data_IF_447315468990
#
_entry.id   IF_447315468990
#
_cell.length_a   1.000
_cell.length_b   1.000
_cell.length_c   1.000
_cell.angle_alpha   90.00
_cell.angle_beta   90.00
_cell.angle_gamma   90.00
#
_symmetry.space_group_name_H-M   'P 1'
#
loop_
_entity.id
_entity.type
_entity.pdbx_description
1 polymer ?
2 non-polymer ?
3 non-polymer ?
4 water ?
#
# COMPACT_ATOMS: atom_id res chain seq x y z
N UNK A 41 -11.96 -12.86 -19.89
CA UNK A 41 -10.52 -13.17 -19.99
C UNK A 41 -10.16 -14.23 -18.94
N UNK A 42 -9.51 -15.30 -19.40
CA UNK A 42 -9.07 -16.38 -18.54
C UNK A 42 -7.76 -15.99 -17.87
N UNK A 43 -7.53 -16.44 -16.64
CA UNK A 43 -6.35 -16.00 -15.89
C UNK A 43 -5.57 -17.13 -15.25
N UNK A 44 -4.35 -17.36 -15.72
CA UNK A 44 -3.51 -18.38 -15.14
C UNK A 44 -2.26 -17.76 -14.55
N UNK A 45 -1.79 -18.31 -13.44
CA UNK A 45 -0.51 -17.94 -12.85
C UNK A 45 0.53 -19.02 -13.17
N UNK A 46 1.70 -18.60 -13.65
CA UNK A 46 2.85 -19.53 -13.78
C UNK A 46 3.72 -19.28 -12.52
N UNK A 47 3.79 -20.26 -11.61
CA UNK A 47 4.64 -20.15 -10.39
C UNK A 47 5.85 -21.10 -10.44
N UNK A 48 6.78 -20.91 -9.51
CA UNK A 48 7.98 -21.70 -9.42
C UNK A 48 9.16 -20.90 -8.90
N UNK A 49 10.07 -21.60 -8.23
CA UNK A 49 11.39 -21.08 -7.84
C UNK A 49 12.23 -20.33 -8.89
N UNK A 50 13.18 -19.54 -8.38
CA UNK A 50 14.09 -18.66 -9.14
C UNK A 50 14.96 -19.33 -10.22
N UNK A 51 14.86 -18.84 -11.45
CA UNK A 51 15.53 -19.43 -12.60
C UNK A 51 15.09 -20.87 -12.89
N UNK A 52 13.85 -21.20 -12.53
CA UNK A 52 13.23 -22.48 -12.82
C UNK A 52 12.70 -22.59 -14.27
N UNK A 53 12.48 -21.47 -14.92
CA UNK A 53 12.00 -21.47 -16.33
C UNK A 53 10.78 -20.61 -16.68
N UNK A 54 10.14 -19.96 -15.70
CA UNK A 54 8.87 -19.22 -15.96
C UNK A 54 8.90 -18.27 -17.14
N UNK A 55 9.87 -17.35 -17.10
CA UNK A 55 10.14 -16.44 -18.20
C UNK A 55 10.34 -17.16 -19.52
N UNK A 56 10.97 -18.33 -19.49
CA UNK A 56 11.07 -19.15 -20.71
C UNK A 56 9.69 -19.72 -21.08
N UNK A 57 9.11 -20.53 -20.20
CA UNK A 57 7.79 -21.13 -20.48
C UNK A 57 6.84 -20.06 -21.04
N UNK A 58 6.94 -18.85 -20.50
CA UNK A 58 6.08 -17.71 -20.86
C UNK A 58 6.44 -17.07 -22.21
N UNK A 59 7.73 -16.83 -22.48
CA UNK A 59 8.15 -16.26 -23.76
C UNK A 59 7.88 -17.24 -24.90
N UNK A 60 7.84 -18.54 -24.58
CA UNK A 60 7.42 -19.58 -25.53
C UNK A 60 5.89 -19.62 -25.66
N UNK A 61 5.21 -19.75 -24.52
CA UNK A 61 3.76 -19.85 -24.52
C UNK A 61 3.07 -18.73 -25.29
N UNK A 62 3.48 -17.48 -25.10
CA UNK A 62 2.81 -16.37 -25.78
C UNK A 62 2.91 -16.42 -27.31
N UNK A 63 3.88 -17.17 -27.83
CA UNK A 63 4.13 -17.24 -29.26
C UNK A 63 3.21 -18.20 -30.02
N UNK A 64 2.55 -19.08 -29.30
CA UNK A 64 1.80 -20.19 -29.89
C UNK A 64 0.38 -19.83 -30.23
N UNK A 65 -0.11 -18.70 -29.72
CA UNK A 65 -1.46 -18.25 -30.08
C UNK A 65 -1.60 -16.73 -30.02
N UNK A 66 -2.36 -16.17 -30.95
CA UNK A 66 -2.64 -14.76 -30.88
C UNK A 66 -3.68 -14.49 -29.80
N UNK A 67 -4.30 -15.56 -29.28
CA UNK A 67 -5.29 -15.46 -28.17
C UNK A 67 -4.62 -15.52 -26.79
N UNK A 68 -3.30 -15.51 -26.74
CA UNK A 68 -2.62 -15.67 -25.48
C UNK A 68 -1.78 -14.44 -25.11
N UNK A 69 -1.84 -13.97 -23.87
CA UNK A 69 -0.86 -12.95 -23.42
C UNK A 69 -0.29 -13.11 -22.02
N UNK A 70 0.82 -12.42 -21.79
CA UNK A 70 1.64 -12.57 -20.61
C UNK A 70 1.75 -11.26 -19.81
N UNK A 71 1.82 -11.38 -18.50
CA UNK A 71 2.22 -10.22 -17.69
C UNK A 71 3.48 -10.62 -16.99
N UNK A 72 4.64 -10.15 -17.49
CA UNK A 72 5.88 -10.54 -16.85
C UNK A 72 6.07 -9.92 -15.45
N UNK A 73 6.94 -10.48 -14.63
CA UNK A 73 7.08 -10.05 -13.22
C UNK A 73 7.78 -8.72 -13.09
N UNK A 74 7.16 -7.76 -12.39
CA UNK A 74 7.82 -6.51 -11.98
C UNK A 74 9.24 -6.75 -11.50
N UNK A 75 9.38 -7.60 -10.49
CA UNK A 75 10.69 -7.87 -9.86
C UNK A 75 11.76 -8.24 -10.89
N UNK A 76 11.33 -8.87 -12.00
CA UNK A 76 12.26 -9.35 -13.04
C UNK A 76 12.61 -8.27 -14.05
N UNK A 77 11.68 -7.34 -14.27
CA UNK A 77 11.99 -6.15 -15.03
C UNK A 77 13.01 -5.25 -14.32
N UNK A 78 13.02 -5.31 -12.98
CA UNK A 78 14.07 -4.61 -12.24
C UNK A 78 15.40 -5.35 -12.35
N UNK A 79 15.35 -6.63 -12.76
CA UNK A 79 16.56 -7.47 -12.88
C UNK A 79 16.96 -7.67 -14.35
N UNK A 91 14.72 3.84 -18.59
CA UNK A 91 14.23 3.29 -17.31
C UNK A 91 13.46 4.39 -16.58
N UNK A 92 12.46 3.99 -15.79
CA UNK A 92 11.41 4.89 -15.28
C UNK A 92 11.31 4.85 -13.76
N UNK A 93 10.38 5.63 -13.21
CA UNK A 93 10.15 5.66 -11.76
C UNK A 93 9.78 4.31 -11.16
N UNK A 94 9.18 3.40 -11.93
CA UNK A 94 9.09 2.03 -11.45
C UNK A 94 10.48 1.41 -11.50
N UNK A 95 11.09 1.40 -12.68
CA UNK A 95 12.40 0.74 -12.88
C UNK A 95 13.41 1.17 -11.83
N UNK A 96 13.58 2.50 -11.74
CA UNK A 96 14.54 3.15 -10.86
C UNK A 96 14.25 2.96 -9.37
N UNK A 97 12.96 3.02 -8.98
CA UNK A 97 12.52 2.66 -7.64
C UNK A 97 12.67 1.16 -7.44
N UNK A 98 12.33 0.39 -8.47
CA UNK A 98 12.53 -1.03 -8.46
C UNK A 98 13.98 -1.49 -8.41
N UNK A 99 14.84 -0.90 -9.26
CA UNK A 99 16.26 -1.26 -9.30
C UNK A 99 16.99 -1.00 -7.99
N UNK A 100 16.78 0.18 -7.41
CA UNK A 100 17.40 0.57 -6.17
C UNK A 100 17.11 -0.30 -4.97
N UNK A 101 15.82 -0.58 -4.66
CA UNK A 101 15.50 -1.32 -3.43
C UNK A 101 15.88 -2.78 -3.50
N UNK A 102 15.67 -3.35 -4.68
CA UNK A 102 16.19 -4.68 -4.93
C UNK A 102 17.63 -4.76 -4.45
N UNK A 103 18.47 -3.82 -4.90
CA UNK A 103 19.89 -3.80 -4.54
C UNK A 103 20.11 -3.57 -3.04
N UNK A 104 19.22 -2.79 -2.41
CA UNK A 104 19.20 -2.54 -0.96
C UNK A 104 18.89 -3.84 -0.22
N UNK A 105 17.93 -4.58 -0.79
CA UNK A 105 17.38 -5.82 -0.26
C UNK A 105 18.44 -6.94 -0.24
N UNK A 106 19.40 -6.89 -1.16
CA UNK A 106 20.57 -7.79 -1.12
C UNK A 106 21.56 -7.44 -0.01
N UNK A 107 21.64 -6.16 0.36
CA UNK A 107 22.60 -5.73 1.39
C UNK A 107 22.06 -5.82 2.79
N UNK A 108 20.78 -5.44 2.99
CA UNK A 108 20.18 -5.41 4.34
C UNK A 108 18.77 -6.00 4.37
N UNK A 109 18.65 -7.32 4.27
CA UNK A 109 17.30 -7.78 3.99
C UNK A 109 16.37 -7.57 5.19
N UNK A 110 16.95 -7.56 6.40
CA UNK A 110 16.18 -7.33 7.61
C UNK A 110 15.67 -5.89 7.69
N UNK A 111 16.12 -5.05 6.76
CA UNK A 111 15.66 -3.68 6.71
C UNK A 111 14.76 -3.28 5.50
N UNK A 112 14.66 -4.10 4.44
CA UNK A 112 13.98 -3.67 3.18
C UNK A 112 12.91 -4.58 2.57
N UNK A 113 12.61 -5.68 3.25
CA UNK A 113 11.63 -6.66 2.78
C UNK A 113 10.21 -6.18 2.85
N UNK A 114 9.89 -5.36 3.82
CA UNK A 114 8.54 -4.80 3.87
C UNK A 114 8.38 -3.95 2.64
N UNK A 115 9.39 -3.11 2.45
CA UNK A 115 9.35 -2.06 1.49
C UNK A 115 9.42 -2.64 0.10
N UNK A 116 10.14 -3.74 -0.03
CA UNK A 116 10.31 -4.46 -1.25
C UNK A 116 9.04 -5.22 -1.49
N UNK A 117 8.58 -5.90 -0.44
CA UNK A 117 7.39 -6.74 -0.54
C UNK A 117 6.10 -5.98 -0.79
N UNK A 118 6.06 -4.71 -0.38
CA UNK A 118 4.92 -3.83 -0.72
C UNK A 118 5.01 -3.33 -2.18
N UNK A 119 6.16 -2.75 -2.52
CA UNK A 119 6.37 -2.22 -3.87
C UNK A 119 6.11 -3.24 -4.97
N UNK A 120 6.66 -4.44 -4.78
CA UNK A 120 6.48 -5.51 -5.75
C UNK A 120 5.02 -5.90 -5.93
N UNK A 121 4.33 -6.20 -4.83
CA UNK A 121 2.91 -6.57 -4.92
C UNK A 121 2.15 -5.46 -5.60
N UNK A 122 2.40 -4.22 -5.20
CA UNK A 122 1.78 -3.10 -5.90
C UNK A 122 1.99 -3.13 -7.40
N UNK A 123 3.26 -3.14 -7.81
CA UNK A 123 3.66 -3.12 -9.20
C UNK A 123 3.15 -4.32 -9.98
N UNK A 124 3.08 -5.48 -9.34
CA UNK A 124 2.34 -6.60 -9.91
C UNK A 124 0.84 -6.26 -10.11
N UNK A 125 0.22 -5.65 -9.10
CA UNK A 125 -1.23 -5.37 -9.14
C UNK A 125 -1.46 -4.37 -10.24
N UNK A 126 -0.63 -3.34 -10.24
CA UNK A 126 -0.61 -2.37 -11.31
C UNK A 126 -0.62 -3.03 -12.67
N UNK A 127 0.39 -3.86 -12.91
CA UNK A 127 0.71 -4.33 -14.27
C UNK A 127 -0.24 -5.38 -14.80
N UNK A 128 -0.72 -6.25 -13.92
CA UNK A 128 -1.76 -7.19 -14.28
C UNK A 128 -3.06 -6.50 -14.70
N UNK A 129 -3.28 -5.28 -14.17
CA UNK A 129 -4.50 -4.48 -14.41
C UNK A 129 -4.55 -3.65 -15.67
N UNK A 130 -3.40 -3.06 -16.01
CA UNK A 130 -3.15 -2.42 -17.29
C UNK A 130 -3.05 -3.45 -18.41
N UNK A 131 -2.84 -4.72 -18.03
CA UNK A 131 -2.80 -5.80 -18.98
C UNK A 131 -4.13 -6.50 -19.23
N UNK A 132 -5.03 -6.51 -18.22
CA UNK A 132 -6.35 -7.12 -18.34
C UNK A 132 -7.39 -6.16 -18.91
N UNK A 134 -6.36 -4.07 -21.04
CA UNK A 134 -5.35 -3.73 -22.05
C UNK A 134 -5.25 -4.72 -23.20
N UNK A 135 -4.70 -5.90 -22.93
CA UNK A 135 -4.40 -6.88 -23.97
C UNK A 135 -5.55 -7.86 -24.20
N UNK A 136 -5.48 -8.57 -25.33
CA UNK A 136 -6.46 -9.57 -25.74
C UNK A 136 -7.87 -9.01 -26.00
N UNK A 137 -7.96 -7.84 -26.62
CA UNK A 137 -9.25 -7.24 -26.93
C UNK A 137 -10.03 -7.96 -28.05
N UNK A 138 -9.38 -8.24 -29.19
CA UNK A 138 -9.99 -9.04 -30.26
C UNK A 138 -9.53 -10.51 -30.28
N UNK A 139 -10.13 -11.31 -29.38
CA UNK A 139 -9.82 -12.73 -29.26
C UNK A 139 -11.07 -13.49 -28.85
N UNK A 140 -11.20 -14.69 -29.39
CA UNK A 140 -12.31 -15.59 -29.11
C UNK A 140 -12.11 -16.40 -27.83
N UNK A 141 -10.87 -16.84 -27.59
CA UNK A 141 -10.60 -17.73 -26.47
C UNK A 141 -9.39 -17.18 -25.74
N UNK A 142 -9.54 -15.98 -25.13
CA UNK A 142 -8.38 -15.23 -24.66
C UNK A 142 -7.89 -15.70 -23.28
N UNK A 143 -6.58 -15.92 -23.17
CA UNK A 143 -5.93 -16.32 -21.90
C UNK A 143 -4.79 -15.35 -21.55
N UNK A 144 -4.72 -14.95 -20.27
CA UNK A 144 -3.56 -14.16 -19.80
C UNK A 144 -2.75 -14.98 -18.80
N UNK A 145 -1.45 -15.17 -19.08
CA UNK A 145 -0.59 -15.92 -18.20
C UNK A 145 0.18 -14.99 -17.27
N UNK A 146 -0.04 -15.13 -15.98
CA UNK A 146 0.58 -14.23 -15.01
C UNK A 146 1.91 -14.82 -14.58
N UNK A 147 2.98 -14.05 -14.75
CA UNK A 147 4.31 -14.53 -14.39
C UNK A 147 4.42 -14.36 -12.86
N UNK A 148 4.01 -15.39 -12.12
CA UNK A 148 3.80 -15.34 -10.65
C UNK A 148 2.47 -14.64 -10.28
N UNK A 149 2.15 -14.49 -8.99
CA UNK A 149 0.85 -13.90 -8.53
C UNK A 149 0.84 -13.15 -7.16
N UNK A 150 -0.29 -12.50 -6.83
CA UNK A 150 -0.46 -11.82 -5.53
C UNK A 150 -0.32 -12.76 -4.37
N UNK A 151 -0.49 -14.05 -4.62
CA UNK A 151 -0.29 -15.08 -3.60
C UNK A 151 1.15 -15.56 -3.56
N UNK A 152 1.81 -15.61 -4.73
CA UNK A 152 3.27 -15.79 -4.74
C UNK A 152 3.88 -14.82 -3.74
N UNK A 153 3.65 -13.54 -3.99
CA UNK A 153 4.15 -12.44 -3.16
C UNK A 153 4.07 -12.67 -1.67
N UNK A 154 2.87 -13.08 -1.24
CA UNK A 154 2.51 -13.18 0.12
C UNK A 154 2.98 -14.51 0.71
N UNK A 155 2.47 -15.60 0.15
CA UNK A 155 2.53 -16.87 0.83
C UNK A 155 3.81 -17.67 0.51
N UNK A 156 4.66 -17.12 -0.37
CA UNK A 156 6.01 -17.66 -0.70
C UNK A 156 7.10 -16.74 -0.14
N UNK A 157 7.21 -15.53 -0.69
CA UNK A 157 8.34 -14.67 -0.34
C UNK A 157 8.15 -13.91 1.00
N UNK A 158 7.12 -13.08 1.08
CA UNK A 158 6.75 -12.30 2.27
C UNK A 158 6.53 -13.05 3.59
N UNK A 159 6.00 -14.26 3.51
CA UNK A 159 6.04 -15.30 4.56
C UNK A 159 7.47 -15.81 4.84
N UNK A 160 8.20 -16.18 3.79
CA UNK A 160 9.64 -16.53 3.85
C UNK A 160 10.64 -15.49 4.37
N UNK A 161 10.32 -14.20 4.26
CA UNK A 161 11.16 -13.20 4.88
C UNK A 161 10.91 -13.15 6.37
N UNK A 162 9.66 -13.34 6.76
CA UNK A 162 9.26 -13.34 8.15
C UNK A 162 9.86 -14.54 8.86
N UNK A 163 9.59 -15.71 8.31
CA UNK A 163 10.14 -16.97 8.83
C UNK A 163 11.68 -16.91 8.91
N UNK A 164 12.26 -16.04 8.09
CA UNK A 164 13.70 -15.87 8.02
C UNK A 164 14.20 -14.71 8.90
N UNK A 165 13.26 -14.10 9.62
CA UNK A 165 13.52 -12.94 10.48
C UNK A 165 14.06 -11.75 9.73
N UNK A 166 13.55 -11.49 8.52
CA UNK A 166 13.94 -10.30 7.79
C UNK A 166 12.83 -9.27 7.75
N UNK A 167 11.69 -9.59 8.35
CA UNK A 167 10.62 -8.64 8.63
C UNK A 167 10.23 -9.11 10.00
N UNK A 168 9.63 -8.22 10.79
CA UNK A 168 9.09 -8.61 12.11
C UNK A 168 7.57 -8.86 12.15
N UNK A 169 7.03 -9.22 13.31
CA UNK A 169 5.60 -9.45 13.42
C UNK A 169 4.73 -8.29 12.96
N UNK A 170 5.07 -7.08 13.39
CA UNK A 170 4.34 -5.86 13.00
C UNK A 170 4.34 -5.71 11.50
N UNK A 171 5.54 -5.64 10.92
CA UNK A 171 5.76 -5.56 9.48
C UNK A 171 5.01 -6.64 8.76
N UNK A 172 5.25 -7.87 9.17
CA UNK A 172 4.64 -8.98 8.54
C UNK A 172 3.12 -8.94 8.70
N UNK A 173 2.59 -8.54 9.83
CA UNK A 173 1.11 -8.41 9.88
C UNK A 173 0.53 -7.10 9.32
N UNK A 174 1.38 -6.10 9.16
CA UNK A 174 1.02 -4.90 8.41
C UNK A 174 0.94 -5.20 6.92
N UNK A 175 1.81 -6.09 6.46
CA UNK A 175 1.85 -6.42 5.06
C UNK A 175 0.64 -7.27 4.75
N UNK A 176 0.34 -8.15 5.68
CA UNK A 176 -0.79 -9.03 5.59
C UNK A 176 -2.05 -8.21 5.52
N UNK A 177 -2.23 -7.31 6.49
CA UNK A 177 -3.38 -6.39 6.54
C UNK A 177 -3.54 -5.56 5.26
N UNK A 178 -2.42 -5.09 4.70
CA UNK A 178 -2.46 -4.29 3.50
C UNK A 178 -2.76 -5.15 2.27
N UNK A 179 -2.03 -6.27 2.12
CA UNK A 179 -2.31 -7.26 1.07
C UNK A 179 -3.80 -7.58 1.05
N UNK A 180 -4.39 -7.83 2.22
CA UNK A 180 -5.82 -8.21 2.26
C UNK A 180 -6.74 -7.08 1.80
N UNK A 181 -6.38 -5.85 2.11
CA UNK A 181 -7.13 -4.67 1.62
C UNK A 181 -6.78 -4.20 0.20
N UNK A 182 -5.51 -4.28 -0.16
CA UNK A 182 -5.09 -3.78 -1.47
C UNK A 182 -5.55 -4.73 -2.57
N UNK A 183 -5.77 -6.00 -2.21
CA UNK A 183 -6.32 -6.96 -3.15
C UNK A 183 -7.84 -6.97 -3.23
N UNK A 184 -8.50 -6.40 -2.24
CA UNK A 184 -9.97 -6.45 -2.20
C UNK A 184 -10.67 -5.18 -2.66
N UNK A 185 -9.90 -4.12 -2.89
CA UNK A 185 -10.42 -2.88 -3.42
C UNK A 185 -10.13 -2.71 -4.88
N UNK A 186 -8.89 -3.01 -5.26
CA UNK A 186 -8.48 -2.76 -6.63
C UNK A 186 -8.24 -4.08 -7.35
N UNK A 187 -8.13 -5.18 -6.60
CA UNK A 187 -7.64 -6.43 -7.19
C UNK A 187 -8.58 -7.61 -7.22
N UNK A 188 -9.88 -7.36 -7.07
CA UNK A 188 -10.88 -8.43 -7.05
C UNK A 188 -10.83 -9.32 -8.28
N UNK A 189 -10.65 -8.71 -9.44
CA UNK A 189 -10.78 -9.39 -10.72
C UNK A 189 -9.42 -9.85 -11.28
N UNK A 190 -8.36 -9.69 -10.50
CA UNK A 190 -7.08 -10.28 -10.87
C UNK A 190 -7.10 -11.76 -10.47
N UNK A 191 -8.25 -12.16 -9.90
CA UNK A 191 -8.62 -13.53 -9.59
C UNK A 191 -8.35 -14.57 -10.64
N UNK A 192 -7.65 -15.64 -10.22
CA UNK A 192 -7.10 -16.61 -11.17
C UNK A 192 -8.10 -17.71 -11.48
N UNK A 193 -8.05 -18.19 -12.72
CA UNK A 193 -8.92 -19.29 -13.14
C UNK A 193 -8.19 -20.63 -13.09
N UNK A 194 -6.88 -20.58 -12.86
CA UNK A 194 -6.06 -21.78 -12.61
C UNK A 194 -4.63 -21.42 -12.19
N UNK A 195 -3.81 -22.43 -11.92
CA UNK A 195 -2.38 -22.20 -11.69
C UNK A 195 -1.51 -23.22 -12.43
N UNK A 196 -0.34 -22.78 -12.91
CA UNK A 196 0.68 -23.65 -13.54
C UNK A 196 2.02 -23.63 -12.78
N UNK A 197 2.42 -24.80 -12.31
CA UNK A 197 3.53 -24.99 -11.41
C UNK A 197 4.74 -25.60 -12.10
N UNK A 198 5.67 -24.75 -12.51
CA UNK A 198 6.95 -25.20 -13.03
C UNK A 198 7.83 -25.66 -11.87
N UNK A 199 8.10 -26.98 -11.84
CA UNK A 199 8.77 -27.60 -10.73
C UNK A 199 10.16 -28.09 -11.09
N UNK A 200 11.16 -27.32 -10.68
CA UNK A 200 12.54 -27.74 -10.77
C UNK A 200 12.93 -28.09 -9.33
N UNK A 201 13.99 -28.88 -9.16
CA UNK A 201 14.54 -29.24 -7.85
C UNK A 201 15.21 -27.99 -7.28
N UNK A 202 15.29 -27.87 -5.92
CA UNK A 202 16.10 -26.73 -5.44
C UNK A 202 17.44 -26.67 -6.20
N UNK A 203 17.95 -27.82 -6.59
CA UNK A 203 19.25 -27.96 -7.29
C UNK A 203 19.27 -27.37 -8.70
N UNK A 204 18.31 -27.79 -9.55
CA UNK A 204 18.16 -27.28 -10.94
C UNK A 204 18.24 -25.75 -11.09
N UNK A 205 17.49 -25.04 -10.25
CA UNK A 205 17.45 -23.57 -10.27
C UNK A 205 18.82 -22.85 -10.19
N UNK A 206 19.73 -23.32 -9.33
CA UNK A 206 21.03 -22.63 -9.00
C UNK A 206 21.99 -22.51 -10.19
N UNK A 207 21.96 -23.54 -11.03
CA UNK A 207 22.76 -23.58 -12.25
C UNK A 207 22.13 -22.66 -13.28
N UNK A 208 20.81 -22.53 -13.22
CA UNK A 208 20.10 -21.71 -14.21
C UNK A 208 20.14 -20.24 -13.80
N UNK A 209 20.64 -19.95 -12.58
CA UNK A 209 20.96 -18.57 -12.17
C UNK A 209 22.36 -18.21 -12.70
N UNK A 210 23.25 -19.18 -12.67
CA UNK A 210 24.58 -18.97 -13.22
C UNK A 210 24.46 -18.65 -14.72
N UNK A 211 23.75 -19.50 -15.45
CA UNK A 211 23.49 -19.36 -16.90
C UNK A 211 23.14 -17.96 -17.29
N UNK A 212 22.09 -17.43 -16.67
CA UNK A 212 21.62 -16.07 -16.82
C UNK A 212 22.67 -15.04 -16.44
N UNK A 213 23.51 -15.38 -15.45
CA UNK A 213 24.73 -14.62 -15.18
C UNK A 213 24.51 -13.28 -14.57
N UNK A 214 23.33 -13.08 -13.98
CA UNK A 214 23.02 -11.87 -13.25
C UNK A 214 23.99 -11.78 -12.09
N UNK A 215 24.62 -10.63 -11.94
CA UNK A 215 25.70 -10.50 -10.96
C UNK A 215 25.19 -10.71 -9.56
N UNK A 216 24.33 -9.80 -9.10
CA UNK A 216 23.78 -9.83 -7.73
C UNK A 216 23.04 -11.10 -7.39
N UNK A 217 22.53 -11.78 -8.40
CA UNK A 217 21.95 -13.11 -8.19
C UNK A 217 22.98 -14.19 -7.89
N UNK A 218 24.14 -14.13 -8.55
CA UNK A 218 25.13 -15.20 -8.42
C UNK A 218 25.56 -15.29 -6.97
N UNK A 219 25.11 -14.30 -6.18
CA UNK A 219 25.16 -14.33 -4.72
C UNK A 219 23.99 -15.04 -4.02
N UNK A 220 22.90 -15.31 -4.75
CA UNK A 220 21.80 -16.10 -4.14
C UNK A 220 22.41 -17.42 -3.72
N UNK A 221 22.36 -17.72 -2.39
CA UNK A 221 22.94 -18.98 -1.93
C UNK A 221 21.97 -20.11 -2.19
N UNK A 222 22.50 -21.33 -2.22
CA UNK A 222 21.71 -22.54 -2.48
C UNK A 222 20.57 -22.73 -1.48
N UNK A 223 20.84 -22.38 -0.23
CA UNK A 223 19.97 -22.59 0.93
C UNK A 223 18.73 -21.75 0.86
N UNK A 224 18.84 -20.66 0.09
CA UNK A 224 17.74 -19.77 -0.20
C UNK A 224 16.78 -20.47 -1.17
N UNK A 225 17.30 -20.87 -2.32
CA UNK A 225 16.52 -21.63 -3.31
C UNK A 225 15.85 -22.83 -2.69
N UNK A 226 16.30 -23.23 -1.49
CA UNK A 226 15.74 -24.41 -0.81
C UNK A 226 14.42 -24.23 -0.04
N UNK A 227 14.31 -23.19 0.76
CA UNK A 227 13.07 -22.96 1.53
C UNK A 227 11.94 -22.38 0.67
N UNK A 228 12.32 -21.54 -0.28
CA UNK A 228 11.39 -21.03 -1.27
C UNK A 228 10.81 -22.30 -1.85
N UNK A 229 11.70 -23.24 -2.17
CA UNK A 229 11.33 -24.52 -2.79
C UNK A 229 10.45 -25.51 -2.04
N UNK A 230 10.57 -25.60 -0.71
CA UNK A 230 9.65 -26.49 0.01
C UNK A 230 8.34 -25.79 0.31
N UNK A 231 8.30 -24.48 0.13
CA UNK A 231 7.07 -23.72 0.30
C UNK A 231 6.12 -23.71 -0.92
N UNK A 232 6.64 -23.91 -2.12
CA UNK A 232 5.80 -24.06 -3.33
C UNK A 232 5.09 -25.42 -3.28
N UNK A 233 5.86 -26.51 -3.14
CA UNK A 233 5.35 -27.86 -2.84
C UNK A 233 4.20 -27.83 -1.83
N UNK A 234 4.41 -27.18 -0.68
CA UNK A 234 3.40 -27.13 0.38
C UNK A 234 2.11 -26.46 -0.09
N UNK A 235 2.20 -25.27 -0.67
CA UNK A 235 1.01 -24.56 -1.16
C UNK A 235 0.37 -25.28 -2.36
N UNK A 236 1.24 -25.69 -3.28
CA UNK A 236 0.78 -26.17 -4.60
C UNK A 236 0.86 -27.68 -4.95
N UNK A 237 1.40 -28.49 -4.06
CA UNK A 237 1.29 -29.96 -4.21
C UNK A 237 0.46 -30.53 -3.10
N UNK A 238 1.09 -30.80 -1.97
CA UNK A 238 0.43 -31.38 -0.81
C UNK A 238 -0.83 -30.59 -0.49
N UNK A 239 -0.88 -29.36 -1.01
CA UNK A 239 -1.77 -28.31 -0.53
C UNK A 239 -1.73 -28.35 1.00
N UNK A 240 -0.49 -28.33 1.50
CA UNK A 240 -0.16 -28.31 2.93
C UNK A 240 -0.44 -26.95 3.57
N UNK A 241 -0.17 -25.86 2.85
CA UNK A 241 -0.57 -24.51 3.26
C UNK A 241 -2.08 -24.27 3.07
N UNK A 242 -2.61 -23.26 3.76
CA UNK A 242 -3.97 -22.77 3.56
C UNK A 242 -3.87 -21.26 3.51
N UNK A 243 -4.60 -20.64 2.59
CA UNK A 243 -4.57 -19.19 2.43
C UNK A 243 -5.89 -18.55 2.90
N UNK A 244 -5.97 -17.24 2.75
CA UNK A 244 -7.09 -16.42 3.22
C UNK A 244 -7.95 -15.91 2.06
N UNK A 245 -7.97 -16.70 1.00
CA UNK A 245 -8.70 -16.42 -0.24
C UNK A 245 -9.31 -17.73 -0.71
N UNK A 246 -10.54 -18.00 -0.26
CA UNK A 246 -11.09 -19.37 -0.26
C UNK A 246 -11.29 -19.97 -1.66
N UNK A 247 -11.72 -19.15 -2.63
CA UNK A 247 -11.87 -19.60 -4.01
C UNK A 247 -10.55 -20.22 -4.47
N UNK A 248 -9.45 -19.91 -3.75
CA UNK A 248 -8.13 -20.45 -4.07
C UNK A 248 -8.00 -21.92 -3.68
N UNK A 249 -8.81 -22.36 -2.72
CA UNK A 249 -8.79 -23.76 -2.31
C UNK A 249 -9.43 -24.67 -3.35
N UNK A 250 -10.31 -24.08 -4.17
CA UNK A 250 -11.03 -24.73 -5.31
C UNK A 250 -10.55 -24.34 -6.70
N UNK A 251 -9.41 -23.68 -6.80
CA UNK A 251 -8.70 -23.42 -8.07
C UNK A 251 -7.91 -24.69 -8.43
N UNK A 252 -8.00 -25.14 -9.70
CA UNK A 252 -7.24 -26.30 -10.07
C UNK A 252 -5.80 -25.95 -10.35
N UNK A 253 -4.97 -26.97 -10.36
CA UNK A 253 -3.55 -26.83 -10.46
C UNK A 253 -3.11 -27.93 -11.39
N UNK A 254 -2.15 -27.61 -12.23
CA UNK A 254 -1.49 -28.51 -13.15
C UNK A 254 -0.06 -28.25 -12.80
N UNK A 255 0.66 -29.31 -12.53
CA UNK A 255 2.03 -29.18 -12.11
C UNK A 255 2.91 -29.88 -13.11
N UNK A 256 3.99 -29.22 -13.53
CA UNK A 256 4.94 -29.74 -14.50
C UNK A 256 6.38 -29.79 -13.98
N UNK A 257 6.91 -31.02 -13.94
CA UNK A 257 8.36 -31.21 -13.82
C UNK A 257 9.00 -30.52 -14.99
N UNK A 258 9.86 -29.57 -14.63
CA UNK A 258 10.66 -28.75 -15.56
C UNK A 258 12.18 -28.85 -15.26
N UNK A 259 12.61 -29.96 -14.65
CA UNK A 259 14.05 -30.28 -14.49
C UNK A 259 14.71 -30.58 -15.86
N UNK A 260 13.94 -31.24 -16.73
CA UNK A 260 14.37 -31.43 -18.11
C UNK A 260 14.29 -30.10 -18.86
N UNK A 261 15.41 -29.65 -19.42
CA UNK A 261 15.47 -28.44 -20.22
C UNK A 261 14.55 -28.52 -21.45
N UNK A 262 13.60 -27.59 -21.54
CA UNK A 262 12.65 -27.59 -22.65
C UNK A 262 12.82 -26.44 -23.65
N UNK A 263 13.95 -25.74 -23.58
CA UNK A 263 14.26 -24.67 -24.52
C UNK A 263 14.12 -25.12 -25.98
N UNK A 264 14.20 -26.42 -26.24
CA UNK A 264 13.89 -26.86 -27.59
C UNK A 264 12.61 -27.69 -27.69
N UNK A 265 12.18 -28.23 -26.55
CA UNK A 265 11.33 -29.42 -26.41
C UNK A 265 10.12 -29.23 -25.44
N UNK A 266 9.18 -28.37 -25.81
CA UNK A 266 8.12 -28.02 -24.85
C UNK A 266 6.77 -28.61 -25.20
N UNK A 267 6.71 -29.34 -26.30
CA UNK A 267 5.44 -29.74 -26.89
C UNK A 267 4.47 -30.41 -25.95
N UNK A 268 4.91 -31.50 -25.27
CA UNK A 268 4.04 -32.20 -24.31
C UNK A 268 3.69 -31.45 -23.03
N UNK A 269 4.58 -30.57 -22.58
CA UNK A 269 4.27 -29.57 -21.52
C UNK A 269 3.09 -28.68 -21.97
N UNK A 270 3.22 -28.10 -23.17
CA UNK A 270 2.19 -27.26 -23.81
C UNK A 270 0.87 -28.00 -24.04
N UNK A 271 0.99 -29.30 -24.36
CA UNK A 271 -0.12 -30.24 -24.50
C UNK A 271 -1.01 -30.43 -23.26
N UNK A 272 -0.38 -30.36 -22.07
CA UNK A 272 -1.10 -30.49 -20.80
C UNK A 272 -1.63 -29.13 -20.39
N UNK A 273 -0.86 -28.09 -20.71
CA UNK A 273 -1.35 -26.73 -20.61
C UNK A 273 -2.64 -26.60 -21.44
N UNK A 274 -2.57 -26.96 -22.72
CA UNK A 274 -3.77 -26.88 -23.59
C UNK A 274 -4.91 -27.69 -23.05
N UNK A 275 -4.54 -28.85 -22.53
CA UNK A 275 -5.44 -29.79 -21.95
C UNK A 275 -6.11 -29.26 -20.66
N UNK A 276 -5.31 -28.61 -19.81
CA UNK A 276 -5.78 -28.04 -18.56
C UNK A 276 -6.74 -26.88 -18.83
N UNK A 277 -6.34 -25.99 -19.72
CA UNK A 277 -7.21 -24.90 -20.21
C UNK A 277 -8.54 -25.42 -20.78
N UNK A 278 -8.49 -26.55 -21.47
CA UNK A 278 -9.73 -27.17 -21.96
C UNK A 278 -10.60 -27.81 -20.87
N UNK A 279 -10.07 -27.92 -19.64
CA UNK A 279 -10.87 -28.39 -18.49
C UNK A 279 -11.26 -27.23 -17.55
N UNK A 280 -11.50 -26.04 -18.13
CA UNK A 280 -12.02 -24.90 -17.38
C UNK A 280 -13.17 -24.33 -18.18
N UNK B 40 -23.03 12.80 -2.61
CA UNK B 40 -24.12 13.55 -1.89
C UNK B 40 -23.75 13.87 -0.43
N UNK B 41 -22.88 13.06 0.16
CA UNK B 41 -22.38 13.32 1.51
C UNK B 41 -21.14 14.20 1.42
N UNK B 42 -21.25 15.43 1.91
CA UNK B 42 -20.17 16.40 1.82
C UNK B 42 -18.94 16.10 2.71
N UNK B 43 -17.77 15.93 2.05
CA UNK B 43 -16.51 15.64 2.76
C UNK B 43 -15.80 16.92 3.05
N UNK B 44 -15.37 17.08 4.30
CA UNK B 44 -14.78 18.30 4.75
C UNK B 44 -13.70 17.88 5.75
N UNK B 45 -12.46 18.05 5.34
CA UNK B 45 -11.34 17.71 6.18
C UNK B 45 -11.00 18.88 7.11
N UNK B 46 -10.59 18.54 8.32
CA UNK B 46 -10.09 19.53 9.27
C UNK B 46 -8.57 19.41 9.27
N UNK B 47 -7.87 20.49 8.94
CA UNK B 47 -6.42 20.44 8.94
C UNK B 47 -5.79 21.25 10.09
N UNK B 48 -4.72 20.75 10.70
CA UNK B 48 -4.02 21.52 11.76
C UNK B 48 -2.83 20.79 12.39
N UNK B 49 -1.86 21.54 12.92
CA UNK B 49 -0.66 20.92 13.59
C UNK B 49 -1.01 20.01 14.80
N UNK B 50 -0.10 19.10 15.18
CA UNK B 50 -0.28 18.26 16.37
C UNK B 50 -0.81 19.16 17.50
N UNK B 51 -1.74 18.62 18.30
CA UNK B 51 -2.46 19.35 19.35
C UNK B 51 -3.05 20.75 19.05
N UNK B 52 -3.40 21.01 17.79
CA UNK B 52 -3.96 22.29 17.41
C UNK B 52 -5.39 22.45 17.97
N UNK B 53 -6.04 21.33 18.28
CA UNK B 53 -7.44 21.31 18.70
C UNK B 53 -8.45 20.63 17.76
N UNK B 54 -7.96 19.95 16.73
CA UNK B 54 -8.82 19.30 15.68
C UNK B 54 -9.97 18.48 16.25
N UNK B 55 -9.66 17.74 17.30
CA UNK B 55 -10.48 16.64 17.75
C UNK B 55 -11.39 17.11 18.88
N UNK B 56 -11.04 18.24 19.46
CA UNK B 56 -11.92 18.97 20.38
C UNK B 56 -13.03 19.59 19.57
N UNK B 57 -12.64 20.20 18.45
CA UNK B 57 -13.59 20.93 17.61
C UNK B 57 -14.49 19.91 16.92
N UNK B 58 -13.91 18.78 16.51
CA UNK B 58 -14.68 17.79 15.74
C UNK B 58 -15.73 17.10 16.59
N UNK B 59 -15.40 16.81 17.85
CA UNK B 59 -16.37 16.24 18.74
C UNK B 59 -17.30 17.32 19.27
N UNK B 60 -16.97 18.61 19.08
CA UNK B 60 -17.89 19.68 19.42
C UNK B 60 -18.98 19.73 18.35
N UNK B 61 -18.58 19.60 17.10
CA UNK B 61 -19.54 19.77 16.01
C UNK B 61 -20.47 18.58 15.91
N UNK B 62 -19.93 17.40 16.19
CA UNK B 62 -20.65 16.16 16.05
C UNK B 62 -21.98 16.21 16.83
N UNK B 63 -21.96 16.89 17.97
CA UNK B 63 -23.10 17.01 18.89
C UNK B 63 -24.13 18.03 18.47
N UNK B 64 -23.78 18.89 17.51
CA UNK B 64 -24.66 19.99 17.12
C UNK B 64 -25.59 19.60 15.96
N UNK B 65 -25.23 18.54 15.24
CA UNK B 65 -26.10 18.11 14.13
C UNK B 65 -26.11 16.59 13.88
N UNK B 66 -27.29 15.97 14.01
CA UNK B 66 -27.42 14.56 13.61
C UNK B 66 -27.10 14.43 12.12
N UNK B 67 -27.22 15.54 11.40
CA UNK B 67 -26.71 15.62 10.03
C UNK B 67 -25.19 15.78 9.92
N UNK B 68 -24.48 15.74 11.04
CA UNK B 68 -23.01 15.91 11.06
C UNK B 68 -22.29 14.74 11.76
N UNK B 69 -21.40 14.06 11.03
CA UNK B 69 -20.62 12.99 11.63
C UNK B 69 -19.11 13.20 11.44
N UNK B 70 -18.35 12.35 12.13
CA UNK B 70 -16.91 12.49 12.27
C UNK B 70 -16.17 11.25 11.79
N UNK B 71 -14.98 11.43 11.20
CA UNK B 71 -14.06 10.30 11.00
C UNK B 71 -12.76 10.62 11.71
N UNK B 72 -12.54 9.96 12.89
CA UNK B 72 -11.34 10.36 13.62
C UNK B 72 -10.08 9.78 12.93
N UNK B 73 -8.97 10.49 13.01
CA UNK B 73 -7.74 9.96 12.38
C UNK B 73 -7.22 8.72 13.15
N UNK B 74 -6.84 7.65 12.42
CA UNK B 74 -6.31 6.48 13.12
C UNK B 74 -5.09 6.70 14.01
N UNK B 75 -4.06 7.41 13.55
CA UNK B 75 -2.87 7.58 14.37
C UNK B 75 -3.20 8.23 15.73
N UNK B 76 -4.06 9.25 15.68
CA UNK B 76 -4.73 9.79 16.87
C UNK B 76 -5.33 8.72 17.76
N UNK B 77 -6.15 7.86 17.18
CA UNK B 77 -6.62 6.63 17.80
C UNK B 77 -5.51 5.76 18.40
N UNK B 78 -4.40 5.58 17.67
CA UNK B 78 -3.30 4.69 18.08
C UNK B 78 -2.50 5.25 19.27
N UNK B 79 -2.52 6.58 19.41
CA UNK B 79 -1.65 7.32 20.35
C UNK B 79 -2.20 7.15 21.75
N UNK B 80 -1.87 6.01 22.35
CA UNK B 80 -2.58 5.44 23.50
C UNK B 80 -1.72 5.08 24.72
N UNK B 81 -2.26 4.19 25.56
CA UNK B 81 -1.63 3.74 26.81
C UNK B 81 -2.39 2.54 27.31
N UNK B 92 -8.00 -4.72 18.45
CA UNK B 92 -8.01 -4.96 17.00
C UNK B 92 -6.60 -4.95 16.44
N UNK B 93 -6.36 -5.82 15.46
CA UNK B 93 -5.02 -5.95 14.84
C UNK B 93 -4.42 -4.62 14.42
N UNK B 94 -5.27 -3.76 13.87
CA UNK B 94 -4.89 -2.43 13.45
C UNK B 94 -4.50 -1.48 14.58
N UNK B 95 -4.94 -1.76 15.80
CA UNK B 95 -4.44 -0.99 16.98
C UNK B 95 -3.11 -1.55 17.38
N UNK B 96 -3.08 -2.86 17.65
CA UNK B 96 -1.88 -3.57 18.04
C UNK B 96 -0.72 -3.11 17.15
N UNK B 97 -0.92 -3.22 15.84
CA UNK B 97 0.04 -2.77 14.86
C UNK B 97 0.39 -1.31 14.94
N UNK B 98 -0.60 -0.47 15.24
CA UNK B 98 -0.47 0.99 15.17
C UNK B 98 0.33 1.56 16.32
N UNK B 99 -0.06 1.23 17.55
CA UNK B 99 0.68 1.65 18.74
C UNK B 99 2.12 1.13 18.62
N UNK B 100 2.27 0.02 17.93
CA UNK B 100 3.57 -0.61 17.79
C UNK B 100 4.47 0.19 16.88
N UNK B 101 4.00 0.34 15.64
CA UNK B 101 4.65 1.14 14.65
C UNK B 101 4.81 2.57 15.15
N UNK B 102 3.85 3.06 15.93
CA UNK B 102 3.88 4.45 16.40
C UNK B 102 4.88 4.57 17.53
N UNK B 103 5.01 3.52 18.33
CA UNK B 103 6.05 3.47 19.38
C UNK B 103 7.39 3.35 18.66
N UNK B 104 7.45 2.55 17.60
CA UNK B 104 8.73 2.34 16.93
C UNK B 104 9.17 3.58 16.15
N UNK B 105 8.20 4.33 15.64
CA UNK B 105 8.37 5.61 14.99
C UNK B 105 9.02 6.65 15.91
N UNK B 106 8.62 6.66 17.17
CA UNK B 106 9.21 7.60 18.14
C UNK B 106 10.69 7.32 18.35
N UNK B 107 10.98 6.09 18.76
CA UNK B 107 12.34 5.63 19.08
C UNK B 107 13.40 5.67 17.96
N UNK B 108 13.02 5.38 16.73
CA UNK B 108 14.00 5.52 15.63
C UNK B 108 13.32 5.84 14.30
N UNK B 109 13.00 7.14 14.07
CA UNK B 109 12.14 7.58 12.98
C UNK B 109 12.64 7.29 11.53
N UNK B 110 13.94 7.24 11.35
CA UNK B 110 14.56 6.96 10.06
C UNK B 110 14.43 5.50 9.58
N UNK B 111 14.56 4.55 10.50
CA UNK B 111 14.12 3.16 10.32
C UNK B 111 12.61 3.07 10.00
N UNK B 112 11.79 3.72 10.82
CA UNK B 112 10.36 3.41 10.65
C UNK B 112 9.45 4.26 9.82
N UNK B 113 9.93 5.37 9.25
CA UNK B 113 9.05 6.35 8.58
C UNK B 113 8.17 5.85 7.44
N UNK B 114 8.76 5.15 6.48
CA UNK B 114 7.97 4.68 5.32
C UNK B 114 6.79 3.76 5.72
N UNK B 115 7.10 2.69 6.42
CA UNK B 115 6.13 1.72 6.90
C UNK B 115 4.96 2.46 7.53
N UNK B 116 5.27 3.25 8.55
CA UNK B 116 4.31 4.01 9.37
C UNK B 116 3.50 4.98 8.58
N UNK B 117 4.12 5.68 7.63
CA UNK B 117 3.37 6.51 6.72
C UNK B 117 2.40 5.66 5.93
N UNK B 118 2.90 4.66 5.23
CA UNK B 118 1.99 3.82 4.42
C UNK B 118 0.87 3.21 5.26
N UNK B 119 1.04 3.08 6.59
CA UNK B 119 0.04 2.41 7.42
C UNK B 119 -0.95 3.39 8.06
N UNK B 120 -0.47 4.59 8.37
CA UNK B 120 -1.29 5.73 8.76
C UNK B 120 -2.22 6.06 7.59
N UNK B 121 -1.69 6.01 6.37
CA UNK B 121 -2.51 6.39 5.24
C UNK B 121 -3.45 5.30 4.74
N UNK B 122 -2.95 4.08 4.57
CA UNK B 122 -3.86 2.97 4.30
C UNK B 122 -4.96 2.82 5.38
N UNK B 123 -4.60 3.04 6.64
CA UNK B 123 -5.57 2.96 7.76
C UNK B 123 -6.60 4.08 7.64
N UNK B 124 -6.16 5.25 7.16
CA UNK B 124 -7.10 6.36 7.00
C UNK B 124 -7.98 6.11 5.79
N UNK B 125 -7.39 5.76 4.66
CA UNK B 125 -8.25 5.62 3.46
C UNK B 125 -9.46 4.71 3.76
N UNK B 126 -9.19 3.59 4.39
CA UNK B 126 -10.17 2.56 4.69
C UNK B 126 -11.16 3.01 5.76
N UNK B 127 -10.69 3.80 6.73
CA UNK B 127 -11.59 4.32 7.76
C UNK B 127 -12.52 5.35 7.16
N UNK B 128 -12.00 6.18 6.26
CA UNK B 128 -12.80 7.14 5.50
C UNK B 128 -13.95 6.51 4.68
N UNK B 129 -13.63 5.55 3.84
CA UNK B 129 -14.66 4.83 3.06
C UNK B 129 -15.76 4.18 3.91
N UNK B 130 -15.48 3.92 5.20
CA UNK B 130 -16.40 3.12 6.02
C UNK B 130 -17.54 3.95 6.58
N UNK B 131 -17.28 5.24 6.81
CA UNK B 131 -18.32 6.20 7.18
C UNK B 131 -19.22 6.55 5.99
N UNK B 132 -18.75 6.32 4.78
CA UNK B 132 -19.55 6.65 3.59
C UNK B 132 -20.65 5.61 3.40
N UNK B 133 -20.26 4.34 3.54
CA UNK B 133 -21.17 3.19 3.48
C UNK B 133 -21.84 2.92 4.79
N UNK B 134 -21.49 3.69 5.81
CA UNK B 134 -21.91 3.42 7.19
C UNK B 134 -22.87 4.47 7.72
N UNK B 136 -25.36 8.41 7.96
CA UNK B 136 -25.68 9.59 7.15
C UNK B 136 -26.42 9.20 5.87
N UNK B 137 -26.91 7.97 5.86
CA UNK B 137 -27.71 7.47 4.76
C UNK B 137 -28.92 8.40 4.56
N UNK B 138 -29.85 8.32 5.48
CA UNK B 138 -31.12 9.09 5.48
C UNK B 138 -31.01 10.59 5.55
N UNK B 139 -29.81 11.10 5.88
CA UNK B 139 -29.60 12.48 6.30
C UNK B 139 -29.85 13.51 5.24
N UNK B 140 -30.69 14.49 5.58
CA UNK B 140 -31.17 15.54 4.65
C UNK B 140 -30.08 16.45 4.09
N UNK B 141 -29.11 16.78 4.94
CA UNK B 141 -27.98 17.62 4.58
C UNK B 141 -26.72 16.96 5.15
N UNK B 142 -26.27 15.87 4.52
CA UNK B 142 -25.12 15.16 5.09
C UNK B 142 -23.81 15.91 4.91
N UNK B 143 -23.06 15.98 6.00
CA UNK B 143 -21.72 16.52 6.01
C UNK B 143 -21.01 15.55 6.93
N UNK B 144 -19.84 15.07 6.50
CA UNK B 144 -18.97 14.22 7.31
C UNK B 144 -17.61 14.94 7.49
N UNK B 145 -17.06 14.95 8.72
CA UNK B 145 -15.82 15.68 8.98
C UNK B 145 -14.69 14.69 9.16
N UNK B 146 -13.64 14.85 8.36
CA UNK B 146 -12.44 14.01 8.47
C UNK B 146 -11.46 14.67 9.45
N UNK B 147 -10.90 13.92 10.39
CA UNK B 147 -9.80 14.47 11.15
C UNK B 147 -8.55 14.27 10.27
N UNK B 148 -8.11 15.33 9.60
CA UNK B 148 -7.04 15.29 8.56
C UNK B 148 -7.42 14.45 7.34
N UNK B 149 -6.47 14.21 6.43
CA UNK B 149 -6.74 13.79 5.07
C UNK B 149 -5.56 13.00 4.42
N UNK B 150 -5.80 12.39 3.25
CA UNK B 150 -4.72 11.65 2.57
C UNK B 150 -3.66 12.67 2.19
N UNK B 151 -4.14 13.89 1.90
CA UNK B 151 -3.33 15.06 1.51
C UNK B 151 -2.42 15.57 2.62
N UNK B 152 -2.94 15.69 3.84
CA UNK B 152 -2.07 15.93 5.00
C UNK B 152 -1.13 14.77 5.32
N UNK B 153 -1.52 13.54 5.00
CA UNK B 153 -0.65 12.37 5.16
C UNK B 153 0.63 12.56 4.29
N UNK B 154 0.41 12.92 3.03
CA UNK B 154 1.46 13.05 2.05
C UNK B 154 2.22 14.37 2.01
N UNK B 155 1.53 15.48 2.32
CA UNK B 155 2.03 16.81 1.95
C UNK B 155 2.48 17.66 3.12
N UNK B 156 2.50 17.07 4.30
CA UNK B 156 2.86 17.78 5.55
C UNK B 156 3.71 16.78 6.27
N UNK B 157 3.10 15.63 6.58
CA UNK B 157 3.76 14.64 7.44
C UNK B 157 4.84 13.77 6.76
N UNK B 158 4.58 13.30 5.54
CA UNK B 158 5.50 12.44 4.77
C UNK B 158 6.42 13.34 3.96
N UNK B 159 5.99 14.56 3.72
CA UNK B 159 6.92 15.48 3.12
C UNK B 159 7.86 16.02 4.20
N UNK B 160 7.36 16.22 5.40
CA UNK B 160 8.27 16.66 6.48
C UNK B 160 9.40 15.68 6.71
N UNK B 161 9.05 14.46 7.10
CA UNK B 161 10.01 13.39 7.41
C UNK B 161 11.02 13.15 6.33
N UNK B 162 10.64 13.37 5.06
CA UNK B 162 11.54 13.22 3.91
C UNK B 162 12.54 14.36 3.86
N UNK B 163 12.06 15.58 4.13
CA UNK B 163 12.87 16.76 4.01
C UNK B 163 13.71 16.86 5.26
N UNK B 164 13.31 16.10 6.28
CA UNK B 164 14.00 16.01 7.57
C UNK B 164 14.68 14.68 7.64
N UNK B 165 14.74 13.98 6.50
CA UNK B 165 15.74 12.94 6.24
C UNK B 165 15.47 11.51 6.76
N UNK B 166 14.28 11.28 7.34
CA UNK B 166 13.77 9.97 7.73
C UNK B 166 13.24 9.10 6.57
N UNK B 167 13.00 9.68 5.41
CA UNK B 167 12.71 8.92 4.18
C UNK B 167 13.84 9.27 3.21
N UNK B 168 14.70 8.30 2.86
CA UNK B 168 15.61 8.47 1.73
C UNK B 168 14.73 8.55 0.47
N UNK B 169 15.34 8.87 -0.69
CA UNK B 169 14.58 9.22 -1.93
C UNK B 169 13.82 8.05 -2.53
N UNK B 170 14.44 6.87 -2.54
CA UNK B 170 13.74 5.67 -3.00
C UNK B 170 12.46 5.51 -2.18
N UNK B 171 12.55 5.76 -0.87
CA UNK B 171 11.41 5.53 0.03
C UNK B 171 10.27 6.47 -0.21
N UNK B 172 10.61 7.66 -0.70
CA UNK B 172 9.68 8.73 -0.84
C UNK B 172 9.01 8.60 -2.18
N UNK B 173 9.74 8.14 -3.18
CA UNK B 173 9.15 8.05 -4.52
C UNK B 173 8.21 6.85 -4.56
N UNK B 174 8.59 5.79 -3.85
CA UNK B 174 7.69 4.68 -3.59
C UNK B 174 6.45 5.12 -2.79
N UNK B 175 6.63 5.87 -1.71
CA UNK B 175 5.44 6.34 -0.96
C UNK B 175 4.49 7.09 -1.87
N UNK B 176 5.05 7.88 -2.79
CA UNK B 176 4.29 8.87 -3.56
C UNK B 176 3.67 8.26 -4.79
N UNK B 177 4.39 7.29 -5.32
CA UNK B 177 3.89 6.48 -6.40
C UNK B 177 2.62 5.74 -5.91
N UNK B 178 2.80 4.93 -4.87
CA UNK B 178 1.78 4.16 -4.15
C UNK B 178 0.57 5.00 -3.75
N UNK B 179 0.81 6.28 -3.56
CA UNK B 179 -0.21 7.21 -3.12
C UNK B 179 -1.00 7.69 -4.33
N UNK B 180 -0.30 7.92 -5.44
CA UNK B 180 -0.93 8.38 -6.67
C UNK B 180 -1.88 7.35 -7.17
N UNK B 181 -1.38 6.12 -7.24
CA UNK B 181 -2.07 5.03 -7.87
C UNK B 181 -3.35 4.68 -7.11
N UNK B 182 -3.28 4.77 -5.77
CA UNK B 182 -4.38 4.43 -4.89
C UNK B 182 -5.49 5.51 -4.87
N UNK B 183 -5.13 6.75 -5.19
CA UNK B 183 -6.06 7.86 -5.10
C UNK B 183 -6.55 8.36 -6.45
N UNK B 184 -5.99 7.81 -7.52
CA UNK B 184 -6.50 8.01 -8.86
C UNK B 184 -7.51 6.91 -9.10
N UNK B 185 -7.47 5.90 -8.22
CA UNK B 185 -8.36 4.74 -8.24
C UNK B 185 -9.60 4.91 -7.39
N UNK B 186 -9.73 6.05 -6.73
CA UNK B 186 -10.97 6.37 -6.02
C UNK B 186 -11.81 7.37 -6.76
N UNK B 187 -11.24 7.90 -7.86
CA UNK B 187 -11.86 9.00 -8.58
C UNK B 187 -12.19 10.07 -7.58
N UNK B 188 -13.49 10.37 -7.46
CA UNK B 188 -13.99 11.43 -6.55
C UNK B 188 -14.85 10.90 -5.41
N UNK B 189 -14.57 9.69 -4.96
CA UNK B 189 -15.25 9.13 -3.80
C UNK B 189 -14.80 9.86 -2.55
N UNK B 190 -13.49 10.07 -2.44
CA UNK B 190 -12.93 10.65 -1.24
C UNK B 190 -12.53 12.08 -1.48
N UNK B 191 -12.94 12.64 -2.61
CA UNK B 191 -12.60 14.01 -2.93
C UNK B 191 -13.28 15.01 -1.99
N UNK B 192 -12.50 16.00 -1.54
CA UNK B 192 -12.99 16.95 -0.54
C UNK B 192 -13.75 18.11 -1.18
N UNK B 193 -14.95 18.38 -0.66
CA UNK B 193 -15.70 19.64 -0.89
C UNK B 193 -15.09 20.78 -0.11
N UNK B 194 -14.49 20.50 1.05
CA UNK B 194 -13.86 21.59 1.81
C UNK B 194 -12.82 21.18 2.83
N UNK B 195 -11.99 22.17 3.19
CA UNK B 195 -10.91 22.08 4.15
C UNK B 195 -10.98 23.23 5.13
N UNK B 196 -11.17 22.93 6.40
CA UNK B 196 -11.19 23.93 7.43
C UNK B 196 -9.84 23.83 8.09
N UNK B 197 -9.10 24.93 8.13
CA UNK B 197 -7.76 24.93 8.69
C UNK B 197 -7.81 25.47 10.09
N UNK B 198 -7.47 24.63 11.04
CA UNK B 198 -7.47 25.02 12.44
C UNK B 198 -6.14 25.61 12.87
N UNK B 199 -5.78 26.73 12.22
CA UNK B 199 -4.61 27.53 12.55
C UNK B 199 -4.39 27.88 14.02
N UNK B 200 -3.17 27.66 14.49
CA UNK B 200 -2.74 27.95 15.87
C UNK B 200 -1.21 28.28 15.85
N UNK B 201 -0.58 28.36 17.03
CA UNK B 201 0.91 28.50 17.12
C UNK B 201 1.61 27.29 17.74
N UNK B 202 2.89 27.02 17.34
CA UNK B 202 3.59 25.84 17.89
C UNK B 202 3.75 25.88 19.42
N UNK B 203 3.77 27.07 20.01
CA UNK B 203 3.96 27.16 21.47
C UNK B 203 2.67 26.79 22.17
N UNK B 204 1.55 27.12 21.55
CA UNK B 204 0.23 26.72 22.06
C UNK B 204 -0.01 25.22 21.84
N UNK B 205 0.75 24.61 20.93
CA UNK B 205 0.59 23.19 20.67
C UNK B 205 1.44 22.36 21.61
N UNK B 206 2.50 22.97 22.13
CA UNK B 206 3.40 22.28 23.04
C UNK B 206 2.72 22.28 24.37
N UNK B 207 2.09 23.42 24.66
CA UNK B 207 1.27 23.61 25.86
C UNK B 207 0.21 22.53 25.80
N UNK B 208 -0.61 22.58 24.76
CA UNK B 208 -1.68 21.58 24.52
C UNK B 208 -1.21 20.13 24.65
N UNK B 209 -0.12 19.76 23.99
CA UNK B 209 0.54 18.45 24.20
C UNK B 209 0.76 18.05 25.68
N UNK B 210 1.49 18.89 26.41
CA UNK B 210 1.77 18.63 27.84
C UNK B 210 0.47 18.76 28.65
N UNK B 211 -0.46 19.54 28.12
CA UNK B 211 -1.78 19.72 28.71
C UNK B 211 -2.72 18.59 28.27
N UNK B 212 -2.20 17.72 27.40
CA UNK B 212 -2.92 16.50 27.04
C UNK B 212 -2.35 15.27 27.72
N UNK B 213 -1.08 15.34 28.12
CA UNK B 213 -0.47 14.32 28.99
C UNK B 213 -0.17 12.95 28.39
N UNK B 214 0.06 12.88 27.08
CA UNK B 214 0.48 11.60 26.46
C UNK B 214 1.98 11.47 26.68
N UNK B 215 2.39 10.62 27.63
CA UNK B 215 3.80 10.48 28.06
C UNK B 215 4.81 10.46 26.92
N UNK B 216 4.37 9.90 25.79
CA UNK B 216 5.24 9.60 24.66
C UNK B 216 5.30 10.79 23.75
N UNK B 217 4.32 11.66 23.91
CA UNK B 217 4.21 12.87 23.13
C UNK B 217 4.93 14.03 23.81
N UNK B 218 5.42 13.80 25.03
CA UNK B 218 6.14 14.86 25.78
C UNK B 218 7.50 15.25 25.14
N UNK B 219 8.12 14.31 24.43
CA UNK B 219 9.45 14.45 23.82
C UNK B 219 9.57 15.25 22.53
N UNK B 220 8.52 15.23 21.71
CA UNK B 220 8.41 16.08 20.49
C UNK B 220 8.73 17.53 20.84
N UNK B 221 9.78 18.11 20.20
CA UNK B 221 10.28 19.44 20.54
C UNK B 221 9.58 20.52 19.74
N UNK B 222 9.81 21.78 20.08
CA UNK B 222 9.18 22.89 19.36
C UNK B 222 9.55 23.04 17.88
N UNK B 223 10.83 22.86 17.53
CA UNK B 223 11.27 23.03 16.15
C UNK B 223 10.52 22.12 15.20
N UNK B 224 10.33 20.87 15.61
CA UNK B 224 9.57 19.91 14.82
C UNK B 224 8.15 20.47 14.63
N UNK B 225 7.49 20.79 15.72
CA UNK B 225 6.22 21.55 15.64
C UNK B 225 6.35 22.73 14.70
N UNK B 226 7.43 23.51 14.85
CA UNK B 226 7.71 24.59 13.89
C UNK B 226 7.88 24.19 12.43
N UNK B 227 8.28 22.94 12.16
CA UNK B 227 8.36 22.43 10.77
C UNK B 227 6.96 22.21 10.20
N UNK B 228 6.09 21.69 11.07
CA UNK B 228 4.75 21.29 10.64
C UNK B 228 3.88 22.51 10.56
N UNK B 229 4.23 23.52 11.35
CA UNK B 229 3.58 24.80 11.21
C UNK B 229 3.93 25.46 9.88
N UNK B 230 5.22 25.43 9.51
CA UNK B 230 5.63 26.02 8.25
C UNK B 230 4.93 25.40 7.05
N UNK B 231 4.65 24.08 7.10
CA UNK B 231 4.08 23.34 5.96
C UNK B 231 2.56 23.54 5.76
N UNK B 232 1.86 23.67 6.89
CA UNK B 232 0.42 24.03 6.90
C UNK B 232 0.18 25.44 6.40
N UNK B 233 0.89 26.40 7.00
CA UNK B 233 0.91 27.78 6.49
C UNK B 233 1.06 27.86 4.99
N UNK B 234 2.02 27.12 4.42
CA UNK B 234 2.32 27.20 2.99
C UNK B 234 1.30 26.51 2.09
N UNK B 235 0.85 25.32 2.52
CA UNK B 235 -0.13 24.56 1.75
C UNK B 235 -1.54 25.13 1.82
N UNK B 236 -1.94 25.60 2.98
CA UNK B 236 -3.35 26.05 3.17
C UNK B 236 -3.55 27.58 3.15
N UNK B 237 -3.03 28.26 4.17
CA UNK B 237 -3.12 29.73 4.29
C UNK B 237 -2.45 30.52 3.16
N UNK B 238 -1.21 30.18 2.84
CA UNK B 238 -0.51 30.83 1.74
C UNK B 238 -0.90 30.29 0.36
N UNK B 239 -1.41 29.05 0.31
CA UNK B 239 -1.92 28.34 -0.91
C UNK B 239 -0.94 27.94 -2.05
N UNK B 240 0.37 27.93 -1.74
CA UNK B 240 1.45 27.77 -2.74
C UNK B 240 1.88 26.33 -3.05
N UNK B 241 1.89 25.47 -2.04
CA UNK B 241 2.39 24.08 -2.18
C UNK B 241 1.60 23.36 -3.27
N UNK B 242 2.35 22.81 -4.22
CA UNK B 242 1.81 22.13 -5.37
C UNK B 242 1.40 20.71 -5.01
N UNK B 243 0.69 20.04 -5.90
CA UNK B 243 0.24 18.68 -5.65
C UNK B 243 -0.02 18.04 -6.98
N UNK B 244 -0.31 16.75 -6.96
CA UNK B 244 -0.53 16.00 -8.18
C UNK B 244 -2.03 15.85 -8.46
N UNK B 245 -2.83 16.48 -7.60
CA UNK B 245 -4.29 16.38 -7.67
C UNK B 245 -4.89 17.65 -8.25
N UNK B 246 -5.79 17.47 -9.21
CA UNK B 246 -6.31 18.60 -9.98
C UNK B 246 -7.03 19.62 -9.09
N UNK B 247 -8.18 19.20 -8.58
CA UNK B 247 -9.13 20.04 -7.85
C UNK B 247 -8.70 20.68 -6.53
N UNK B 248 -7.59 20.25 -5.93
CA UNK B 248 -7.16 20.84 -4.64
C UNK B 248 -6.57 22.26 -4.79
N UNK B 249 -6.69 22.82 -5.99
CA UNK B 249 -6.35 24.22 -6.25
C UNK B 249 -7.62 25.05 -6.20
N UNK B 250 -8.69 24.46 -6.70
CA UNK B 250 -9.99 25.12 -6.71
C UNK B 250 -10.89 24.51 -5.62
N UNK B 251 -10.29 24.25 -4.46
CA UNK B 251 -11.02 23.64 -3.34
C UNK B 251 -10.90 24.55 -2.11
N UNK B 252 -12.07 25.04 -1.61
CA UNK B 252 -12.22 26.11 -0.64
C UNK B 252 -11.75 25.78 0.77
N UNK B 253 -11.21 26.79 1.44
CA UNK B 253 -10.45 26.59 2.67
C UNK B 253 -10.85 27.60 3.75
N UNK B 254 -11.37 27.08 4.86
CA UNK B 254 -11.69 27.90 5.99
C UNK B 254 -10.54 27.91 6.97
N UNK B 255 -10.13 29.09 7.41
CA UNK B 255 -9.11 29.24 8.45
C UNK B 255 -9.78 29.71 9.73
N UNK B 256 -9.24 29.31 10.87
CA UNK B 256 -9.83 29.61 12.19
C UNK B 256 -8.76 29.59 13.29
N UNK B 257 -8.65 30.71 14.02
CA UNK B 257 -7.69 30.88 15.11
C UNK B 257 -8.14 30.23 16.42
N UNK B 258 -7.44 29.17 16.80
CA UNK B 258 -7.84 28.35 17.96
C UNK B 258 -6.89 28.54 19.17
N UNK B 259 -6.05 29.57 19.07
CA UNK B 259 -5.05 29.94 20.09
C UNK B 259 -5.60 30.24 21.50
N UNK B 260 -6.83 30.75 21.58
CA UNK B 260 -7.61 30.82 22.83
C UNK B 260 -8.46 29.55 23.03
N UNK B 261 -8.50 29.06 24.27
CA UNK B 261 -9.41 28.01 24.67
C UNK B 261 -10.78 28.28 24.07
N UNK B 262 -11.36 27.28 23.42
CA UNK B 262 -12.64 27.42 22.74
C UNK B 262 -13.73 26.48 23.25
N UNK B 263 -13.44 25.69 24.29
CA UNK B 263 -14.34 24.61 24.73
C UNK B 263 -15.69 25.11 25.27
N UNK B 264 -15.70 26.34 25.79
CA UNK B 264 -16.86 26.88 26.45
C UNK B 264 -17.32 28.00 25.60
N UNK B 265 -16.44 28.43 24.71
CA UNK B 265 -16.70 29.64 23.97
C UNK B 265 -16.32 29.36 22.50
N UNK B 266 -17.21 28.61 21.84
CA UNK B 266 -16.98 28.06 20.49
C UNK B 266 -18.00 28.43 19.45
N UNK B 267 -19.00 29.19 19.87
CA UNK B 267 -20.12 29.56 19.05
C UNK B 267 -19.76 30.34 17.78
N UNK B 268 -18.81 31.26 17.89
CA UNK B 268 -18.33 31.99 16.72
C UNK B 268 -17.61 31.11 15.71
N UNK B 269 -16.78 30.22 16.21
CA UNK B 269 -16.10 29.19 15.39
C UNK B 269 -17.14 28.35 14.61
N UNK B 270 -18.18 27.89 15.31
CA UNK B 270 -19.28 27.13 14.68
C UNK B 270 -20.03 27.94 13.63
N UNK B 271 -20.45 29.17 13.97
CA UNK B 271 -21.01 30.12 13.02
C UNK B 271 -20.14 30.19 11.76
N UNK B 272 -18.84 30.33 11.94
CA UNK B 272 -17.99 30.30 10.75
C UNK B 272 -18.18 29.03 9.94
N UNK B 273 -18.07 27.86 10.57
CA UNK B 273 -18.22 26.55 9.89
C UNK B 273 -19.46 26.43 8.97
N UNK B 274 -20.61 26.97 9.41
CA UNK B 274 -21.91 26.81 8.73
C UNK B 274 -22.08 27.68 7.51
N UNK B 275 -21.86 28.97 7.70
CA UNK B 275 -21.82 29.92 6.61
C UNK B 275 -20.83 29.40 5.54
N UNK B 276 -19.70 28.85 5.99
CA UNK B 276 -18.76 28.15 5.09
C UNK B 276 -19.39 26.96 4.33
N UNK B 277 -20.17 26.11 5.00
CA UNK B 277 -20.81 24.94 4.34
C UNK B 277 -21.93 25.29 3.35
N UNK B 278 -22.42 26.51 3.40
CA UNK B 278 -23.50 26.93 2.51
C UNK B 278 -22.93 27.49 1.20
N UNK B 279 -21.66 27.87 1.22
CA UNK B 279 -20.94 28.25 -0.01
C UNK B 279 -20.59 27.02 -0.84
N UNK B 280 -20.31 25.93 -0.14
CA UNK B 280 -19.84 24.71 -0.76
C UNK B 280 -21.04 23.97 -1.32
#
# INVERSE_FOLDING_TARGET
MGSSHHHHHHSSGLVPRGSHMATPPKRSSPSFSASSEGTRIKKISIEGNIAAGKSTFVNILKQLSEDWEVVPEPVARWSNVQSTQDEFEELTMEQKNGGNVLQMMYEKPERWSFTFQTYACLSRIRAQLASLNGKLKDAEKPVLFFERSVYSDRYIFASNLYESESMNETEWTIYQDWHDWMNNQFGQSLELDGIIYLQATPETCLHRIYLRGRNEEQGIPLEYLEKLHYKHESWLLHRTLKTNFDYLQEVPILTLDVNEDFKDKYESLVEKVKEFLSTL
MGSSHHHHHHSSGLVPRGSHMATPPKRSSPSFSASSEGTRIKKISIEGNIAAGKSTFVNILKQLSEDWEVVPEPVARWSNVQSTQDEFEELTMEQKNGGNVLQMMYEKPERWSFTFQTYACLSRIRAQLASLNGKLKDAEKPVLFFERSVYSDRYIFASNLYESESMNETEWTIYQDWHDWMNNQFGQSLELDGIIYLQATPETCLHRIYLRGRNEEQGIPLEYLEKLHYKHESWLLHRTLKTNFDYLQEVPILTLDVNEDFKDKYESLVEKVKEFLSTL
#
